data_IF_006156179740
#
_entry.id   IF_006156179740
#
_cell.length_a   1.000
_cell.length_b   1.000
_cell.length_c   1.000
_cell.angle_alpha   90.00
_cell.angle_beta   90.00
_cell.angle_gamma   90.00
#
_symmetry.space_group_name_H-M   'P 1'
#
loop_
_entity.id
_entity.type
_entity.pdbx_description
1 polymer ?
#
# COMPACT_ATOMS: atom_id res chain seq x y z
N UNK A 1 54.65 -54.05 28.59
CA UNK A 1 53.16 -54.74 28.13
C UNK A 1 52.10 -53.88 27.66
N UNK A 2 51.64 -53.81 26.50
CA UNK A 2 51.07 -53.17 25.74
C UNK A 2 49.63 -53.07 26.05
N UNK A 3 49.16 -51.72 26.88
CA UNK A 3 47.54 -51.32 26.23
C UNK A 3 47.62 -50.31 25.26
N UNK A 4 47.11 -50.43 25.32
CA UNK A 4 46.69 -50.13 23.31
C UNK A 4 45.83 -48.74 23.31
N UNK A 5 46.30 -48.19 22.30
CA UNK A 5 45.54 -47.19 21.14
C UNK A 5 44.03 -47.88 20.51
N UNK A 6 43.42 -47.02 21.57
CA UNK A 6 42.04 -46.74 20.49
C UNK A 6 40.92 -45.92 21.15
N UNK A 7 40.96 -44.88 21.47
CA UNK A 7 39.89 -44.12 21.77
C UNK A 7 39.80 -42.45 20.95
N UNK A 8 40.72 -42.32 19.98
CA UNK A 8 40.98 -41.58 18.76
C UNK A 8 40.02 -41.19 17.91
N UNK A 9 39.22 -42.26 17.71
CA UNK A 9 38.40 -42.27 15.97
C UNK A 9 36.96 -41.98 16.08
N UNK A 10 36.32 -42.81 17.33
CA UNK A 10 35.36 -42.49 17.20
C UNK A 10 34.51 -40.97 18.06
N UNK A 11 35.72 -40.54 18.58
CA UNK A 11 35.23 -38.97 18.60
C UNK A 11 35.04 -37.71 17.37
N UNK A 12 35.82 -37.99 16.30
CA UNK A 12 36.19 -37.44 14.86
C UNK A 12 35.02 -37.63 13.87
N UNK A 13 34.41 -39.10 14.34
CA UNK A 13 33.16 -39.90 13.65
C UNK A 13 32.13 -38.56 13.91
N UNK A 14 31.71 -38.53 15.14
CA UNK A 14 30.46 -37.97 15.68
C UNK A 14 30.32 -36.57 15.42
N UNK A 15 31.86 -36.24 15.97
CA UNK A 15 31.63 -34.43 15.17
C UNK A 15 31.53 -34.01 13.93
N UNK A 16 31.88 -34.92 13.06
CA UNK A 16 31.84 -34.56 11.94
C UNK A 16 30.04 -34.36 11.42
N UNK A 17 29.48 -36.10 11.53
CA UNK A 17 28.17 -35.85 11.65
C UNK A 17 27.18 -35.23 12.26
N UNK A 18 27.69 -34.73 13.35
CA UNK A 18 26.83 -33.68 14.32
C UNK A 18 27.04 -32.48 13.32
N UNK A 19 28.59 -31.88 13.06
CA UNK A 19 28.21 -30.66 12.11
C UNK A 19 27.63 -30.76 10.80
N UNK A 20 27.54 -32.05 10.01
CA UNK A 20 26.71 -32.21 8.55
C UNK A 20 24.90 -32.52 8.90
N UNK A 21 24.80 -32.70 10.38
CA UNK A 21 23.10 -32.74 10.49
C UNK A 21 22.85 -31.26 10.78
N UNK A 22 23.89 -30.68 11.98
CA UNK A 22 23.40 -29.04 12.22
C UNK A 22 23.38 -28.29 10.79
N UNK A 23 24.38 -28.35 10.16
CA UNK A 23 24.26 -27.90 8.74
C UNK A 23 23.40 -28.10 7.71
N UNK A 24 23.14 -29.28 7.93
CA UNK A 24 21.71 -29.98 7.13
C UNK A 24 20.32 -29.16 7.79
N UNK A 25 20.49 -28.84 8.93
CA UNK A 25 19.17 -28.46 9.86
C UNK A 25 19.35 -26.31 9.33
N UNK A 26 20.23 -26.23 9.44
CA UNK A 26 20.21 -24.63 8.98
C UNK A 26 20.02 -24.45 7.77
N UNK A 27 20.50 -25.79 6.74
CA UNK A 27 20.15 -25.52 4.96
C UNK A 27 18.23 -25.57 5.52
N UNK A 28 17.80 -26.26 5.87
CA UNK A 28 16.43 -26.75 5.82
C UNK A 28 15.37 -25.36 6.49
N UNK A 29 16.34 -24.38 7.19
CA UNK A 29 15.71 -23.14 7.67
C UNK A 29 15.40 -22.22 6.85
N UNK A 30 16.16 -21.91 6.23
CA UNK A 30 16.14 -21.32 4.96
C UNK A 30 15.05 -21.36 4.40
N UNK A 31 13.31 -20.89 4.77
CA UNK A 31 12.30 -20.75 4.40
C UNK A 31 12.44 -20.12 3.32
N UNK A 32 12.18 -21.26 2.36
CA UNK A 32 11.75 -20.46 0.93
C UNK A 32 10.68 -18.97 1.06
N UNK A 33 11.38 -17.76 0.95
CA UNK A 33 11.00 -16.14 1.37
C UNK A 33 10.33 -16.09 0.06
N UNK A 34 10.56 -16.89 -0.87
CA UNK A 34 9.90 -16.34 -2.14
C UNK A 34 8.04 -16.30 -2.29
N UNK A 35 7.77 -14.86 -1.78
CA UNK A 35 6.48 -14.42 -2.12
C UNK A 35 5.63 -15.36 -3.70
N UNK A 36 6.01 -14.89 -4.60
CA UNK A 36 5.42 -14.93 -5.60
C UNK A 36 5.62 -16.53 -5.86
N UNK A 37 6.61 -17.38 -5.87
CA UNK A 37 6.34 -18.76 -5.96
C UNK A 37 4.84 -19.65 -4.94
N UNK A 38 4.68 -18.89 -3.89
CA UNK A 38 3.78 -19.44 -2.86
C UNK A 38 2.47 -18.85 -3.27
N UNK A 39 2.81 -17.69 -3.75
CA UNK A 39 1.17 -16.87 -4.31
C UNK A 39 0.60 -18.04 -5.73
N UNK A 40 2.33 -18.41 -6.78
CA UNK A 40 1.07 -19.25 -7.86
C UNK A 40 1.04 -20.49 -7.02
N UNK A 41 1.67 -21.20 -6.16
CA UNK A 41 0.85 -22.62 -5.93
C UNK A 41 -0.31 -22.29 -5.18
N UNK A 42 -0.71 -21.13 -4.58
CA UNK A 42 -1.91 -21.52 -3.83
C UNK A 42 -2.82 -20.66 -4.47
N UNK A 43 -2.62 -20.28 -6.03
CA UNK A 43 -3.61 -19.65 -7.20
C UNK A 43 -4.32 -18.52 -6.63
N UNK A 44 -3.63 -17.50 -5.84
CA UNK A 44 -4.39 -16.27 -5.46
C UNK A 44 -3.48 -15.31 -4.55
N UNK A 45 -3.48 -14.36 -5.09
CA UNK A 45 -2.92 -12.90 -4.19
C UNK A 45 -3.34 -12.55 -2.60
N UNK A 46 -2.64 -13.22 -1.86
CA UNK A 46 -3.21 -12.11 -0.05
C UNK A 46 -3.19 -11.05 -0.33
N UNK A 47 -3.77 -10.06 -0.29
CA UNK A 47 -3.69 -8.48 -0.32
C UNK A 47 -4.54 -8.08 0.90
N UNK A 48 -3.96 -7.38 2.18
CA UNK A 48 -4.38 -6.51 3.16
C UNK A 48 -4.87 -5.49 2.87
N UNK A 49 -5.74 -5.05 2.88
CA UNK A 49 -6.38 -3.44 2.80
C UNK A 49 -7.20 -3.07 4.06
N UNK A 50 -8.12 -2.08 3.63
CA UNK A 50 -8.56 -1.22 4.90
C UNK A 50 -10.07 -1.89 4.90
N UNK A 51 -10.61 -1.72 6.07
CA UNK A 51 -11.63 -2.26 6.90
C UNK A 51 -13.08 -1.61 6.31
N UNK A 52 -12.87 -0.49 5.63
CA UNK A 52 -13.93 0.13 4.64
C UNK A 52 -13.79 1.54 4.65
N UNK A 53 -12.84 1.82 3.74
CA UNK A 53 -12.45 3.26 3.44
C UNK A 53 -12.82 3.83 1.96
N UNK A 54 -14.30 4.43 1.61
CA UNK A 54 -14.73 4.70 0.23
C UNK A 54 -13.43 5.44 -0.66
N UNK A 55 -13.57 4.67 -1.99
CA UNK A 55 -12.51 5.61 -2.97
C UNK A 55 -11.11 4.41 -2.36
N UNK A 56 -10.83 3.73 -1.63
CA UNK A 56 -9.61 3.01 -1.00
C UNK A 56 -9.70 1.41 -1.18
N UNK A 57 -10.42 1.23 0.03
CA UNK A 57 -11.18 0.04 0.11
C UNK A 57 -12.20 -0.03 1.11
N UNK A 58 -13.41 -0.97 -0.09
CA UNK A 58 -15.23 -0.79 0.92
C UNK A 58 -15.38 -1.74 -0.02
N UNK A 59 -16.65 -2.69 0.40
CA UNK A 59 -17.64 -3.66 -0.15
C UNK A 59 -18.56 -2.99 -0.43
N UNK A 60 -18.82 -3.18 -1.90
CA UNK A 60 -20.08 -2.57 -2.75
C UNK A 60 -21.11 -3.45 -2.09
N UNK A 61 -22.59 -3.04 -2.61
CA UNK A 61 -23.89 -3.80 -1.81
C UNK A 61 -23.70 -4.74 -2.19
N UNK A 62 -22.83 -5.58 -3.19
CA UNK A 62 -23.00 -7.06 -3.81
C UNK A 62 -21.89 -7.97 -3.02
N UNK A 63 -20.95 -7.05 -1.81
CA UNK A 63 -19.75 -7.74 -1.06
C UNK A 63 -18.40 -7.71 -2.02
N UNK A 64 -18.69 -7.05 -3.20
CA UNK A 64 -17.11 -7.23 -4.00
C UNK A 64 -17.15 -6.27 -3.26
N UNK A 65 -15.30 -5.82 -3.20
CA UNK A 65 -14.16 -5.20 -3.00
C UNK A 65 -14.25 -4.37 -4.22
N UNK A 66 -13.95 -2.75 -3.67
CA UNK A 66 -14.14 -1.66 -4.24
C UNK A 66 -12.96 -0.46 -4.50
N UNK A 67 -11.78 0.10 -4.53
CA UNK A 67 -11.52 1.48 -4.47
C UNK A 67 -10.38 1.17 -4.98
N UNK A 68 -9.08 2.29 -4.76
CA UNK A 68 -7.68 2.27 -5.30
C UNK A 68 -6.92 1.27 -5.18
N UNK A 69 -6.88 1.23 -3.79
CA UNK A 69 -6.01 0.16 -3.32
C UNK A 69 -6.26 -1.42 -3.56
N UNK A 70 -7.83 -1.85 -3.97
CA UNK A 70 -8.34 -3.05 -3.93
C UNK A 70 -7.77 -3.24 -5.44
N UNK A 71 -7.74 -2.10 -6.40
CA UNK A 71 -7.01 -2.16 -7.64
C UNK A 71 -5.79 -2.62 -7.99
N UNK A 72 -5.14 -1.98 -7.05
CA UNK A 72 -3.76 -2.34 -6.92
C UNK A 72 -3.28 -3.64 -6.79
N UNK A 73 -4.34 -4.30 -5.82
CA UNK A 73 -4.50 -5.76 -5.55
C UNK A 73 -4.33 -6.28 -6.60
N UNK A 74 -5.59 -6.39 -7.48
CA UNK A 74 -6.10 -6.79 -8.70
C UNK A 74 -5.45 -6.79 -9.68
N UNK A 75 -4.33 -5.77 -9.87
CA UNK A 75 -3.14 -5.06 -10.69
C UNK A 75 -2.13 -6.26 -10.87
N UNK A 76 -1.54 -6.85 -9.19
CA UNK A 76 -0.29 -7.83 -9.23
C UNK A 76 -0.99 -9.32 -9.80
N UNK A 77 -2.28 -9.32 -9.14
CA UNK A 77 -3.19 -10.44 -9.82
C UNK A 77 -2.94 -10.41 -11.12
N UNK A 78 -3.72 -9.83 -12.27
CA UNK A 78 -3.47 -9.73 -13.45
C UNK A 78 -2.06 -9.57 -14.05
N UNK A 79 -0.98 -9.16 -13.67
CA UNK A 79 -0.14 -9.52 -14.14
C UNK A 79 0.74 -10.58 -14.07
N UNK A 80 0.30 -11.88 -12.80
CA UNK A 80 0.72 -12.81 -12.38
C UNK A 80 -0.02 -14.35 -13.60
N UNK A 81 -1.16 -14.19 -13.14
CA UNK A 81 -2.09 -14.96 -13.31
C UNK A 81 -2.99 -14.56 -14.60
N UNK A 82 -2.81 -13.22 -15.22
CA UNK A 82 -3.75 -12.77 -16.69
C UNK A 82 -5.63 -12.79 -15.86
N UNK A 83 -5.75 -12.64 -14.65
CA UNK A 83 -6.88 -12.77 -14.07
C UNK A 83 -7.19 -11.77 -12.50
N UNK A 84 -7.46 -10.71 -12.70
CA UNK A 84 -7.69 -9.83 -11.81
C UNK A 84 -8.61 -10.61 -10.36
N UNK A 85 -9.32 -11.46 -10.37
CA UNK A 85 -9.58 -11.99 -9.61
C UNK A 85 -8.95 -12.93 -8.93
N UNK A 86 -8.39 -13.40 -9.26
CA UNK A 86 -7.17 -14.15 -8.37
C UNK A 86 -6.65 -13.48 -7.24
N UNK A 87 -7.59 -12.64 -6.16
CA UNK A 87 -6.95 -11.87 -4.95
C UNK A 87 -7.79 -12.41 -4.04
N UNK A 88 -7.25 -12.78 -2.60
CA UNK A 88 -8.01 -12.71 -1.90
C UNK A 88 -7.78 -11.62 -0.53
N UNK A 89 -9.22 -10.52 -0.64
CA UNK A 89 -9.08 -9.69 0.37
C UNK A 89 -9.03 -10.06 1.69
N UNK A 90 -8.14 -9.23 2.44
CA UNK A 90 -7.75 -9.61 4.06
C UNK A 90 -8.10 -7.97 4.59
N UNK A 91 -9.44 -7.77 5.65
CA UNK A 91 -9.45 -6.88 5.67
C UNK A 91 -8.21 -6.13 6.84
N UNK A 92 -7.52 -5.29 7.39
CA UNK A 92 -7.10 -5.38 8.40
C UNK A 92 -7.03 -3.62 8.74
N UNK A 93 -7.32 -3.61 10.05
CA UNK A 93 -7.13 -2.11 10.73
C UNK A 93 -6.14 -1.64 10.84
N UNK A 94 -5.22 -0.41 11.81
CA UNK A 94 -4.39 0.49 11.73
C UNK A 94 -3.31 -0.83 12.59
N UNK A 95 -3.63 -1.56 13.57
CA UNK A 95 -3.11 -1.81 14.88
C UNK A 95 -2.58 -3.17 14.49
N UNK A 96 -3.12 -3.87 13.61
CA UNK A 96 -2.70 -5.50 13.21
C UNK A 96 -1.99 -5.43 11.97
N UNK A 97 -2.34 -4.76 11.09
CA UNK A 97 -1.65 -4.55 9.84
C UNK A 97 -0.09 -5.16 9.31
N UNK A 98 1.14 -4.55 10.12
CA UNK A 98 1.82 -5.06 9.60
C UNK A 98 2.55 -5.88 10.45
N UNK A 99 1.64 -6.54 11.53
CA UNK A 99 2.12 -8.08 12.59
C UNK A 99 1.78 -9.21 11.61
N UNK A 100 0.43 -8.92 10.73
CA UNK A 100 -0.63 -9.70 9.59
C UNK A 100 0.58 -9.50 8.79
N UNK A 101 1.23 -9.18 8.05
CA UNK A 101 2.39 -9.09 7.03
C UNK A 101 3.52 -9.92 7.20
N UNK A 102 3.80 -9.48 8.46
CA UNK A 102 5.27 -10.49 9.08
C UNK A 102 4.41 -12.12 9.07
N UNK A 103 3.55 -11.78 9.76
CA UNK A 103 3.28 -13.63 10.04
C UNK A 103 2.66 -14.57 8.35
N UNK A 104 2.70 -13.22 7.29
CA UNK A 104 2.77 -14.07 6.05
C UNK A 104 1.04 -14.52 6.11
N UNK A 105 0.25 -13.86 6.94
CA UNK A 105 -1.11 -14.03 6.45
C UNK A 105 -1.61 -13.50 5.12
N UNK A 106 -0.79 -12.00 4.57
CA UNK A 106 -1.12 -11.36 3.52
C UNK A 106 0.32 -11.48 2.61
N UNK A 107 0.18 -11.32 1.35
CA UNK A 107 1.49 -10.85 0.55
C UNK A 107 1.88 -9.91 0.53
N UNK A 108 1.06 -9.14 0.37
CA UNK A 108 1.20 -7.31 0.38
C UNK A 108 0.36 -6.79 1.24
N UNK A 109 0.30 -5.25 1.71
CA UNK A 109 -0.70 -4.19 2.13
C UNK A 109 -0.21 -3.01 1.07
N UNK A 110 -1.89 -3.20 0.34
CA UNK A 110 -2.36 -2.11 -0.57
C UNK A 110 -3.44 -1.62 0.68
N UNK A 111 -3.16 -0.35 1.28
CA UNK A 111 -3.88 -0.12 2.90
C UNK A 111 -3.12 1.15 3.23
N UNK A 112 -3.37 2.54 2.43
CA UNK A 112 -3.47 4.12 2.45
C UNK A 112 -2.29 3.96 3.65
N UNK A 113 -0.72 3.34 3.19
CA UNK A 113 -0.29 3.21 4.86
C UNK A 113 0.87 4.21 4.10
N UNK A 114 1.40 5.21 5.21
CA UNK A 114 2.44 6.14 5.02
C UNK A 114 3.65 5.41 4.88
N UNK A 115 4.25 5.96 3.57
CA UNK A 115 6.07 5.58 3.64
C UNK A 115 6.65 5.80 4.77
N UNK A 116 7.12 5.98 6.11
CA UNK A 116 8.12 6.25 6.65
C UNK A 116 9.31 5.31 7.40
N UNK A 117 10.40 5.90 7.28
CA UNK A 117 11.92 5.20 7.91
C UNK A 117 11.31 4.46 9.21
N UNK A 118 10.73 5.10 9.93
CA UNK A 118 10.16 4.16 11.38
C UNK A 118 9.93 2.64 10.86
N UNK A 119 8.90 2.87 10.32
CA UNK A 119 7.76 1.69 9.95
C UNK A 119 8.74 1.00 9.32
N UNK A 120 9.93 0.81 8.34
CA UNK A 120 10.95 0.30 7.52
C UNK A 120 11.91 -0.69 8.49
N UNK A 121 12.15 0.13 9.29
CA UNK A 121 13.47 -0.27 10.13
C UNK A 121 12.72 -0.90 11.64
N UNK A 122 11.56 -0.29 11.95
CA UNK A 122 11.27 -1.18 13.56
C UNK A 122 10.01 -2.15 12.89
N UNK A 123 10.12 -2.61 11.76
CA UNK A 123 8.53 -3.23 11.74
C UNK A 123 9.62 -4.06 10.37
N UNK A 124 10.71 -4.40 9.98
CA UNK A 124 11.40 -5.12 8.90
C UNK A 124 10.24 -5.08 7.76
N UNK A 125 10.38 -4.00 6.89
CA UNK A 125 8.94 -3.56 6.00
C UNK A 125 9.85 -2.99 5.07
N UNK A 126 9.34 -3.11 3.71
CA UNK A 126 9.38 -2.25 2.61
C UNK A 126 8.36 -1.73 1.42
N UNK A 127 8.76 -0.50 1.52
CA UNK A 127 7.69 0.13 0.63
C UNK A 127 8.10 0.24 -0.63
N UNK A 128 7.03 -0.33 -1.58
CA UNK A 128 7.31 -0.38 -2.86
C UNK A 128 7.31 0.70 -3.90
N UNK A 129 6.16 1.54 -4.83
CA UNK A 129 6.22 2.49 -4.85
C UNK A 129 5.31 3.50 -4.32
N UNK A 130 5.60 4.96 -3.77
CA UNK A 130 4.34 5.83 -4.08
C UNK A 130 3.09 5.97 -4.85
N UNK A 131 2.27 5.04 -4.62
CA UNK A 131 1.06 5.20 -4.73
C UNK A 131 0.03 6.33 -5.14
N UNK A 132 -0.15 7.39 -4.04
CA UNK A 132 -0.95 8.25 -3.67
C UNK A 132 0.40 9.20 -3.11
N UNK A 133 0.41 10.09 -3.02
CA UNK A 133 0.88 11.23 -2.86
C UNK A 133 -0.53 12.11 -1.74
N UNK A 134 -0.35 12.37 -0.60
CA UNK A 134 -1.48 13.04 0.45
C UNK A 134 -0.76 13.57 1.73
N UNK A 135 -1.58 14.16 2.24
CA UNK A 135 -1.15 14.72 3.40
C UNK A 135 -1.78 14.79 4.84
N UNK A 136 -1.69 14.99 5.95
CA UNK A 136 -2.57 15.07 7.07
C UNK A 136 -3.32 16.15 6.97
N UNK A 137 -4.73 16.34 7.79
CA UNK A 137 -5.75 18.18 7.25
C UNK A 137 -6.24 17.48 8.75
N UNK A 138 -7.55 18.86 8.97
CA UNK A 138 -8.29 18.52 10.07
C UNK A 138 -9.77 18.57 9.26
N UNK A 139 -10.58 18.41 9.41
CA UNK A 139 -12.35 18.18 9.30
C UNK A 139 -12.76 18.88 10.45
N UNK A 140 -14.05 19.93 10.76
CA UNK A 140 -14.52 20.86 11.61
C UNK A 140 -15.89 20.88 11.00
N UNK A 141 -17.02 21.03 11.92
CA UNK A 141 -18.26 21.48 11.47
C UNK A 141 -18.23 22.89 11.34
N UNK A 142 -18.94 23.13 10.37
CA UNK A 142 -18.95 24.59 9.67
C UNK A 142 -19.48 25.57 10.16
N UNK A 143 -20.46 24.87 11.21
CA UNK A 143 -20.68 26.05 12.46
C UNK A 143 -19.66 26.70 13.77
N UNK A 144 -18.70 26.09 13.42
CA UNK A 144 -17.48 26.48 14.14
C UNK A 144 -16.83 27.66 13.52
N UNK A 145 -16.70 27.65 12.53
CA UNK A 145 -16.58 29.27 11.44
C UNK A 145 -15.02 29.00 11.70
N UNK A 146 -14.41 27.69 12.03
CA UNK A 146 -12.58 28.01 11.38
C UNK A 146 -12.25 28.00 10.24
N UNK A 147 -11.28 28.91 10.04
CA UNK A 147 -10.42 29.43 8.50
C UNK A 147 -9.29 28.22 8.77
N UNK A 148 -8.54 28.06 9.55
CA UNK A 148 -6.97 27.98 9.58
C UNK A 148 -7.32 26.85 10.76
N UNK A 149 -5.92 25.55 10.70
CA UNK A 149 -5.51 25.01 11.87
C UNK A 149 -4.77 25.48 12.71
N UNK A 150 -4.47 27.01 12.31
CA UNK A 150 -4.19 28.07 14.01
C UNK A 150 -4.90 28.30 14.39
N UNK A 151 -6.12 27.94 14.01
CA UNK A 151 -7.79 28.34 14.51
C UNK A 151 -7.79 27.33 15.73
N UNK A 152 -7.35 25.98 15.49
CA UNK A 152 -7.79 24.74 16.53
C UNK A 152 -7.37 25.04 18.32
N UNK A 153 -6.64 25.44 18.26
CA UNK A 153 -5.92 25.70 19.80
C UNK A 153 -7.08 25.61 20.99
N UNK A 154 -6.88 24.63 21.75
CA UNK A 154 -7.74 23.97 22.79
C UNK A 154 -8.74 22.94 21.94
N UNK A 155 -8.83 22.57 21.44
CA UNK A 155 -10.04 21.73 20.24
C UNK A 155 -9.92 20.64 21.02
N UNK A 156 -10.99 20.00 20.84
CA UNK A 156 -11.11 18.19 20.89
C UNK A 156 -10.79 17.85 19.82
N UNK A 157 -9.40 17.07 19.75
CA UNK A 157 -8.65 16.58 18.69
C UNK A 157 -9.26 14.99 18.14
N UNK A 158 -10.07 14.29 17.67
CA UNK A 158 -10.14 12.73 17.54
C UNK A 158 -8.95 12.16 16.87
N UNK A 159 -8.37 11.47 16.48
CA UNK A 159 -7.15 10.56 15.85
C UNK A 159 -7.63 9.33 16.25
N UNK A 160 -7.08 8.82 15.11
CA UNK A 160 -6.88 7.11 15.20
C UNK A 160 -5.29 6.96 15.65
N UNK A 161 -5.26 5.94 16.94
CA UNK A 161 -4.45 5.34 17.31
C UNK A 161 -2.94 4.52 16.38
N UNK A 162 -1.89 4.15 16.30
CA UNK A 162 -0.81 3.43 15.79
C UNK A 162 -1.22 4.08 14.06
N UNK A 163 -1.69 5.40 13.90
CA UNK A 163 -0.88 6.01 12.57
C UNK A 163 -0.08 7.19 12.95
N UNK A 164 0.31 7.93 11.72
CA UNK A 164 1.30 8.61 11.41
C UNK A 164 0.64 10.11 12.03
N UNK A 165 -0.74 9.95 11.80
CA UNK A 165 -1.69 11.06 12.05
C UNK A 165 -1.52 11.57 13.53
N UNK A 166 -1.60 10.57 14.61
CA UNK A 166 -1.15 10.60 16.32
C UNK A 166 0.08 11.54 16.40
N UNK A 167 1.07 11.65 15.81
CA UNK A 167 2.42 11.54 16.00
C UNK A 167 2.39 13.23 15.39
N UNK A 168 1.61 13.69 14.31
CA UNK A 168 2.16 14.49 13.33
C UNK A 168 0.93 15.33 14.24
N UNK A 169 -0.39 15.48 14.82
CA UNK A 169 -1.22 16.34 15.50
C UNK A 169 -0.37 16.66 16.67
N UNK A 170 0.44 15.79 17.21
CA UNK A 170 1.01 16.11 18.86
C UNK A 170 2.19 17.03 18.24
N UNK A 171 2.90 17.09 17.46
CA UNK A 171 3.77 17.92 16.55
C UNK A 171 3.37 19.13 16.02
N UNK A 172 2.74 18.93 15.66
CA UNK A 172 2.24 20.37 15.20
C UNK A 172 1.69 21.55 15.86
N UNK A 173 0.63 20.59 16.89
CA UNK A 173 0.62 21.76 17.90
C UNK A 173 1.69 22.01 18.61
N UNK A 174 2.59 21.43 19.41
CA UNK A 174 3.30 21.76 20.20
C UNK A 174 4.56 22.46 19.26
N UNK A 175 4.55 22.46 17.93
CA UNK A 175 5.68 23.46 17.37
C UNK A 175 4.98 24.99 16.94
N UNK A 176 3.39 25.06 16.99
CA UNK A 176 2.83 26.22 17.06
C UNK A 176 2.27 26.66 18.22
N UNK A 177 2.87 26.17 19.61
CA UNK A 177 2.47 26.49 20.73
C UNK A 177 1.39 26.13 21.32
N UNK A 178 0.28 25.58 20.74
CA UNK A 178 -0.82 25.32 20.86
C UNK A 178 -1.31 24.36 22.04
N UNK A 179 -2.63 24.14 22.38
CA UNK A 179 -2.84 23.17 23.13
C UNK A 179 -4.19 22.06 22.78
N UNK A 180 -4.11 20.76 22.95
CA UNK A 180 -5.43 20.20 22.16
C UNK A 180 -5.72 19.68 23.39
N UNK A 181 -7.15 19.03 23.58
CA UNK A 181 -7.61 17.64 24.09
C UNK A 181 -7.03 16.08 23.33
N UNK A 182 -6.73 14.89 22.87
CA UNK A 182 -6.53 14.23 22.45
C UNK A 182 -7.81 13.37 22.71
N UNK A 183 -8.46 13.09 21.88
CA UNK A 183 -9.40 11.48 22.08
C UNK A 183 -9.43 10.86 20.89
N UNK A 184 -8.32 9.43 21.76
CA UNK A 184 -7.66 8.77 20.72
C UNK A 184 -8.55 7.12 20.42
N UNK A 185 -8.66 6.86 19.31
CA UNK A 185 -9.56 5.94 18.60
C UNK A 185 -8.79 4.75 18.20
N UNK A 186 -9.26 3.66 18.20
CA UNK A 186 -8.95 2.39 17.30
C UNK A 186 -9.19 1.88 16.57
N UNK A 187 -10.55 2.76 15.64
CA UNK A 187 -10.64 2.65 14.09
C UNK A 187 -11.41 3.64 13.54
N UNK A 188 -11.35 3.45 12.52
CA UNK A 188 -11.85 4.05 11.28
C UNK A 188 -14.07 4.59 11.74
N UNK A 189 -14.27 3.36 12.28
CA UNK A 189 -16.47 3.27 12.70
C UNK A 189 -15.96 4.48 14.29
N UNK A 190 -15.14 3.57 14.96
CA UNK A 190 -15.48 5.02 16.47
C UNK A 190 -14.86 6.43 16.06
N UNK A 191 -14.03 6.87 15.07
CA UNK A 191 -14.01 8.01 14.43
C UNK A 191 -15.19 8.91 14.47
N UNK A 192 -15.35 8.19 13.23
CA UNK A 192 -16.82 8.61 12.61
C UNK A 192 -17.94 8.95 13.79
N UNK A 193 -18.47 7.94 14.65
CA UNK A 193 -19.15 8.12 15.91
C UNK A 193 -18.45 8.86 16.83
N UNK A 194 -17.16 9.02 17.07
CA UNK A 194 -16.75 10.11 18.38
C UNK A 194 -17.44 11.42 17.65
N UNK A 195 -17.10 11.66 16.82
CA UNK A 195 -17.24 13.05 16.01
C UNK A 195 -18.31 13.40 15.90
N UNK A 196 -19.35 12.90 15.32
CA UNK A 196 -20.85 12.96 15.14
C UNK A 196 -21.45 13.32 16.51
N UNK A 197 -21.12 12.19 17.37
CA UNK A 197 -21.63 12.45 18.65
C UNK A 197 -21.16 13.86 19.43
N UNK A 198 -20.18 14.35 19.10
CA UNK A 198 -19.55 15.61 19.49
C UNK A 198 -18.57 15.32 20.84
N UNK A 199 -17.86 14.09 20.82
CA UNK A 199 -16.84 13.47 21.86
C UNK A 199 -15.65 14.63 21.37
N UNK A 200 -15.39 14.49 20.20
CA UNK A 200 -14.41 15.41 19.78
C UNK A 200 -14.86 16.72 18.69
N UNK A 201 -14.59 17.49 18.74
CA UNK A 201 -15.26 18.78 17.92
C UNK A 201 -14.36 19.13 16.49
N UNK A 202 -13.08 18.73 16.69
CA UNK A 202 -12.08 18.08 15.55
C UNK A 202 -12.09 16.61 14.86
N UNK A 203 -12.06 16.40 14.09
CA UNK A 203 -11.20 14.98 13.43
C UNK A 203 -9.97 14.98 13.01
N UNK A 204 -9.03 14.18 12.42
CA UNK A 204 -7.66 14.18 11.55
C UNK A 204 -7.40 13.12 11.31
N UNK A 205 -6.96 12.89 10.55
CA UNK A 205 -6.63 11.92 9.43
C UNK A 205 -6.09 12.55 8.26
N UNK A 206 -5.52 11.44 7.21
CA UNK A 206 -4.92 12.25 5.79
C UNK A 206 -5.93 13.02 5.22
N UNK A 207 -5.76 13.54 4.76
CA UNK A 207 -7.03 14.76 3.74
C UNK A 207 -7.89 14.00 3.15
N UNK A 208 -7.07 12.72 2.23
CA UNK A 208 -8.41 11.69 1.46
C UNK A 208 -9.07 10.90 2.52
N UNK A 209 -8.72 10.34 3.34
CA UNK A 209 -9.59 9.82 4.24
C UNK A 209 -10.33 11.05 4.88
N UNK A 210 -10.00 11.51 5.20
CA UNK A 210 -11.36 13.00 5.53
C UNK A 210 -12.24 12.99 4.65
N UNK A 211 -12.04 13.63 3.26
CA UNK A 211 -13.24 12.98 2.31
C UNK A 211 -13.95 11.90 2.15
N UNK A 212 -13.31 10.76 2.18
CA UNK A 212 -13.86 9.47 2.26
C UNK A 212 -14.83 9.20 3.68
N UNK A 213 -14.35 9.55 4.93
CA UNK A 213 -15.56 9.76 6.18
C UNK A 213 -16.26 10.95 6.37
N UNK A 214 -16.24 11.72 5.68
CA UNK A 214 -16.88 12.95 5.22
C UNK A 214 -18.43 12.68 4.61
N UNK A 215 -18.09 11.61 3.70
CA UNK A 215 -19.25 10.84 3.21
C UNK A 215 -19.98 9.84 3.91
N UNK A 216 -19.00 9.22 5.03
CA UNK A 216 -20.03 8.65 6.18
C UNK A 216 -21.01 9.21 6.96
N UNK A 217 -20.46 10.61 6.97
CA UNK A 217 -21.39 11.26 8.01
C UNK A 217 -23.02 11.67 8.16
N UNK A 218 -24.01 11.58 8.57
CA UNK A 218 -25.29 11.75 8.20
C UNK A 218 -25.75 13.09 7.78
N UNK A 219 -24.85 14.12 8.24
CA UNK A 219 -24.72 15.17 7.38
C UNK A 219 -23.65 15.75 6.75
N UNK A 220 -23.05 15.24 5.72
CA UNK A 220 -21.84 15.41 5.04
C UNK A 220 -21.73 16.64 4.55
N UNK A 221 -22.17 17.98 4.03
CA UNK A 221 -22.49 18.73 3.89
C UNK A 221 -21.93 19.77 4.81
N UNK A 222 -22.42 19.56 6.39
CA UNK A 222 -22.11 21.05 7.35
C UNK A 222 -20.84 20.59 7.71
N UNK A 223 -19.67 19.80 7.23
CA UNK A 223 -18.61 19.07 7.78
C UNK A 223 -17.55 20.22 6.19
N UNK A 224 -16.69 21.10 6.61
CA UNK A 224 -15.32 21.54 6.18
C UNK A 224 -14.35 20.71 6.55
N UNK A 225 -13.31 20.28 5.25
CA UNK A 225 -11.80 19.88 4.96
C UNK A 225 -11.39 21.65 5.23
N UNK A 226 -10.21 21.59 5.97
CA UNK A 226 -9.64 22.90 6.08
C UNK A 226 -8.58 22.90 5.14
N UNK A 227 -8.34 23.40 4.50
CA UNK A 227 -7.39 23.82 3.57
C UNK A 227 -5.66 23.58 3.97
N UNK A 228 -5.36 23.56 5.26
CA UNK A 228 -3.89 23.56 6.02
C UNK A 228 -3.56 22.02 6.16
N UNK A 229 -2.40 21.77 5.29
CA UNK A 229 -1.51 20.56 5.07
C UNK A 229 -0.46 20.34 6.17
N UNK A 230 -0.64 19.50 7.01
CA UNK A 230 0.54 19.74 8.35
C UNK A 230 1.19 18.49 8.32
N UNK A 231 1.59 17.83 7.45
CA UNK A 231 2.71 16.53 7.23
C UNK A 231 2.52 15.90 5.75
N UNK A 232 3.80 15.40 5.15
CA UNK A 232 3.32 14.39 4.02
C UNK A 232 3.44 13.05 4.56
N UNK A 233 2.26 12.30 3.72
CA UNK A 233 1.72 11.15 3.55
C UNK A 233 1.61 10.57 2.28
N UNK A 234 3.34 10.21 2.15
CA UNK A 234 3.39 9.17 0.47
C UNK A 234 2.55 7.92 1.15
N UNK A 235 1.68 7.21 0.41
CA UNK A 235 0.72 6.25 0.58
C UNK A 235 1.57 4.95 -0.60
N UNK A 236 2.04 4.01 0.00
CA UNK A 236 2.62 3.32 -0.70
C UNK A 236 2.01 1.65 -0.19
N UNK A 237 2.22 0.65 -1.52
CA UNK A 237 2.15 -0.64 -0.77
C UNK A 237 3.43 -1.72 0.07
N UNK A 238 2.87 -1.93 0.57
CA UNK A 238 4.11 -2.67 2.24
C UNK A 238 4.20 -4.25 1.69
N UNK A 239 5.45 -4.45 1.27
CA UNK A 239 5.71 -5.63 1.60
C UNK A 239 6.86 -6.12 2.67
N UNK A 240 7.03 -7.72 2.21
CA UNK A 240 7.85 -7.98 4.31
C UNK A 240 9.25 -7.30 3.17
N UNK A 241 10.47 -7.48 4.20
CA UNK A 241 11.79 -7.56 3.59
C UNK A 241 12.59 -8.85 3.19
N UNK A 242 13.57 -9.05 2.77
CA UNK A 242 14.00 -9.66 1.85
C UNK A 242 13.79 -10.98 1.10
N UNK A 243 12.59 -10.32 0.47
CA UNK A 243 12.09 -10.92 -0.97
C UNK A 243 11.96 -9.64 -1.91
N UNK A 244 13.50 -9.62 -2.42
CA UNK A 244 13.33 -8.49 -3.33
C UNK A 244 12.97 -8.96 -4.92
N UNK A 245 12.86 -9.89 -4.96
CA UNK A 245 12.00 -10.28 -6.23
C UNK A 245 10.30 -10.15 -6.13
N UNK A 246 10.09 -10.50 -5.10
CA UNK A 246 8.53 -9.94 -4.34
C UNK A 246 8.05 -8.24 -4.64
N UNK A 247 9.37 -7.43 -3.77
CA UNK A 247 9.39 -6.03 -4.06
C UNK A 247 9.35 -5.58 -5.18
N UNK A 248 10.44 -5.98 -6.25
CA UNK A 248 10.40 -5.69 -7.66
C UNK A 248 9.30 -6.04 -8.07
N UNK A 249 8.06 -7.19 -8.60
CA UNK A 249 7.19 -7.39 -8.62
C UNK A 249 5.78 -6.08 -8.82
N UNK A 250 6.15 -5.77 -7.01
CA UNK A 250 4.71 -5.13 -6.65
C UNK A 250 5.05 -3.66 -7.02
N UNK A 251 6.64 -3.47 -6.83
CA UNK A 251 6.92 -1.90 -7.21
C UNK A 251 6.35 -1.42 -9.23
N UNK A 252 6.92 -2.70 -9.58
CA UNK A 252 6.69 -2.00 -10.91
C UNK A 252 5.50 -2.55 -11.62
N UNK A 253 4.99 -3.31 -11.35
CA UNK A 253 3.27 -3.39 -11.47
C UNK A 253 2.99 -1.80 -11.13
N UNK A 254 3.37 -0.85 -9.88
CA UNK A 254 2.91 0.44 -9.66
C UNK A 254 3.49 0.96 -10.99
N UNK A 255 4.91 1.05 -11.31
CA UNK A 255 5.11 1.62 -11.85
C UNK A 255 5.03 1.61 -13.77
N UNK A 256 4.37 0.23 -14.05
CA UNK A 256 3.69 -0.32 -15.41
C UNK A 256 2.50 0.58 -15.18
N UNK A 257 1.47 1.05 -14.39
CA UNK A 257 0.80 1.45 -14.53
C UNK A 257 0.81 3.08 -14.97
N UNK A 258 1.31 3.70 -14.01
CA UNK A 258 2.38 4.90 -14.57
C UNK A 258 2.72 5.09 -15.64
N UNK A 259 3.57 4.44 -16.58
CA UNK A 259 4.06 4.08 -17.53
C UNK A 259 3.34 4.47 -18.97
N UNK A 260 2.14 3.15 -18.33
CA UNK A 260 1.07 3.25 -19.52
C UNK A 260 -0.07 4.15 -19.50
N UNK A 261 0.28 5.24 -18.86
CA UNK A 261 -1.05 6.61 -18.83
C UNK A 261 0.58 7.32 -19.75
N UNK A 262 1.19 7.09 -19.06
CA UNK A 262 2.28 8.82 -19.55
C UNK A 262 2.46 7.68 -21.39
N UNK A 263 2.62 6.73 -21.94
CA UNK A 263 2.63 6.36 -23.24
C UNK A 263 1.14 6.63 -24.27
N UNK A 264 0.12 6.99 -22.75
CA UNK A 264 -1.13 7.15 -23.49
C UNK A 264 -1.63 5.69 -23.85
N UNK A 265 -1.35 4.54 -23.25
CA UNK A 265 -1.82 2.93 -23.41
C UNK A 265 -2.64 3.10 -22.00
N UNK A 266 -4.05 2.66 -22.65
CA UNK A 266 -5.04 2.50 -21.40
C UNK A 266 -6.29 1.28 -21.59
N UNK A 267 -7.12 0.77 -20.79
CA UNK A 267 -7.50 -0.36 -21.38
C UNK A 267 -8.64 -0.58 -22.74
N UNK A 268 -8.70 0.42 -23.30
CA UNK A 268 -9.21 0.24 -24.34
C UNK A 268 -8.51 0.07 -25.45
N UNK A 269 -7.19 0.81 -25.81
CA UNK A 269 -6.40 0.17 -26.48
C UNK A 269 -5.36 -0.14 -26.46
N UNK A 270 -4.99 -0.78 -25.06
CA UNK A 270 -3.44 -1.53 -24.86
C UNK A 270 -3.44 -2.55 -25.72
N UNK A 271 -4.59 -3.59 -26.62
CA UNK A 271 -4.43 -4.15 -27.82
C UNK A 271 -4.26 -3.62 -28.78
N UNK A 272 -4.08 -2.36 -29.18
CA UNK A 272 -3.55 -1.89 -30.28
C UNK A 272 -2.55 -1.44 -30.23
N UNK A 273 -1.61 -1.48 -29.16
CA UNK A 273 -1.01 -1.33 -28.64
C UNK A 273 0.47 -1.85 -28.55
N UNK A 274 -0.13 -3.27 -29.04
CA UNK A 274 0.47 -4.51 -29.08
C UNK A 274 1.36 -4.79 -30.46
N UNK A 275 1.16 -3.48 -31.66
CA UNK A 275 1.38 -3.59 -33.05
C UNK A 275 2.02 -2.20 -33.13
N UNK A 276 2.25 -1.68 -32.19
CA UNK A 276 3.18 -0.40 -32.39
C UNK A 276 4.45 -0.77 -32.76
N UNK A 277 5.18 0.17 -33.30
CA UNK A 277 6.61 0.19 -33.72
C UNK A 277 7.58 1.52 -32.68
N UNK A 278 7.02 1.80 -31.84
CA UNK A 278 7.92 2.83 -31.13
C UNK A 278 8.47 2.04 -30.13
N UNK A 279 9.54 2.21 -29.78
CA UNK A 279 10.79 1.19 -28.85
C UNK A 279 10.35 1.25 -27.61
N UNK A 280 9.68 2.15 -27.05
CA UNK A 280 9.00 2.34 -25.71
C UNK A 280 8.19 1.55 -25.43
N UNK A 281 6.72 2.10 -26.29
CA UNK A 281 5.76 0.98 -26.11
C UNK A 281 6.03 -0.32 -26.81
N UNK A 282 6.83 -0.93 -27.58
CA UNK A 282 7.11 -2.32 -27.84
C UNK A 282 7.82 -2.60 -26.78
N UNK A 283 8.70 -2.26 -26.10
CA UNK A 283 9.33 -2.88 -24.25
C UNK A 283 8.05 -2.75 -23.16
N UNK A 284 6.98 -2.16 -22.97
CA UNK A 284 6.37 -1.63 -22.44
C UNK A 284 5.08 -3.15 -22.68
N UNK A 285 4.81 -3.16 -23.90
CA UNK A 285 4.00 -4.48 -24.41
C UNK A 285 4.49 -5.74 -24.93
N UNK A 286 6.06 -5.87 -24.36
CA UNK A 286 6.70 -7.28 -24.35
C UNK A 286 7.36 -7.69 -25.44
N UNK A 287 6.84 -6.67 -26.60
CA UNK A 287 7.28 -7.29 -28.01
C UNK A 287 8.97 -7.66 -28.20
N UNK A 288 9.32 -6.31 -27.67
CA UNK A 288 11.29 -6.11 -27.13
C UNK A 288 11.44 -6.15 -25.84
N UNK A 289 12.64 -7.23 -25.53
CA UNK A 289 13.29 -7.15 -24.43
C UNK A 289 12.62 -8.49 -23.61
N UNK A 290 13.39 -8.79 -22.23
CA UNK A 290 13.03 -9.84 -21.71
C UNK A 290 12.30 -9.70 -19.65
N UNK A 291 11.85 -8.66 -19.80
CA UNK A 291 11.79 -7.29 -18.52
C UNK A 291 10.79 -8.35 -17.62
N UNK A 292 9.43 -8.78 -18.17
CA UNK A 292 8.43 -9.80 -17.55
C UNK A 292 9.22 -11.22 -17.11
N UNK A 293 9.86 -11.83 -17.46
CA UNK A 293 10.45 -13.18 -17.56
C UNK A 293 11.70 -13.28 -16.62
N UNK A 294 12.01 -11.79 -16.52
CA UNK A 294 13.51 -11.47 -15.01
C UNK A 294 12.55 -11.05 -13.93
N UNK A 295 11.24 -10.74 -14.03
CA UNK A 295 10.78 -10.49 -12.93
C UNK A 295 9.96 -11.77 -12.76
N UNK A 296 10.37 -13.22 -12.94
CA UNK A 296 9.13 -14.08 -12.76
C UNK A 296 7.95 -14.13 -13.65
N UNK A 297 7.80 -13.15 -14.33
CA UNK A 297 6.14 -13.07 -14.95
C UNK A 297 6.49 -13.59 -16.62
N UNK A 298 5.64 -12.89 -17.74
CA UNK A 298 5.24 -13.74 -19.00
C UNK A 298 5.66 -12.09 -19.69
N UNK A 299 5.87 -12.53 -20.91
CA UNK A 299 6.46 -11.28 -21.48
C UNK A 299 5.04 -9.39 -21.72
N UNK A 300 3.85 -10.48 -21.57
CA UNK A 300 2.70 -9.38 -21.46
C UNK A 300 2.25 -8.66 -20.65
N UNK A 301 3.10 -9.03 -19.18
CA UNK A 301 2.71 -8.63 -17.65
C UNK A 301 2.13 -7.72 -17.83
N UNK A 302 2.55 -6.47 -17.85
CA UNK A 302 1.99 -5.48 -18.18
C UNK A 302 0.80 -4.97 -19.26
N UNK A 303 0.58 -5.69 -20.41
CA UNK A 303 -0.50 -5.78 -20.77
C UNK A 303 -1.78 -6.33 -20.50
N UNK A 304 -1.53 -7.29 -19.73
CA UNK A 304 -2.36 -7.67 -18.93
C UNK A 304 -3.10 -6.85 -17.71
N UNK A 305 -1.91 -5.72 -16.92
CA UNK A 305 -2.50 -4.88 -16.09
C UNK A 305 -3.50 -4.42 -16.52
N UNK A 306 -3.22 -3.62 -17.95
CA UNK A 306 -3.83 -2.43 -18.02
C UNK A 306 -5.22 -2.86 -19.13
N UNK A 307 -4.88 -4.15 -19.26
CA UNK A 307 -6.50 -4.69 -20.33
C UNK A 307 -7.63 -4.99 -19.33
N UNK A 308 -6.94 -5.52 -17.92
CA UNK A 308 -7.82 -6.13 -16.93
C UNK A 308 -8.38 -4.83 -15.56
N UNK A 309 -7.44 -4.12 -15.56
CA UNK A 309 -7.27 -3.20 -14.73
C UNK A 309 -7.30 -1.06 -14.78
N UNK A 310 -6.61 -1.08 -15.96
CA UNK A 310 -6.55 0.05 -16.70
C UNK A 310 -5.39 0.66 -16.14
N UNK A 311 -4.92 2.42 -16.63
CA UNK A 311 -3.71 2.58 -16.38
C UNK A 311 -3.90 3.63 -14.97
N UNK A 312 -2.55 3.95 -14.39
CA UNK A 312 -3.27 4.94 -13.26
C UNK A 312 -4.37 6.08 -13.18
N UNK A 313 -4.01 6.59 -13.80
CA UNK A 313 -5.31 7.77 -14.66
C UNK A 313 -6.96 7.02 -14.24
N UNK A 314 -6.86 6.15 -14.83
CA UNK A 314 -8.34 5.22 -15.41
C UNK A 314 -8.41 4.23 -13.89
N UNK A 315 -7.78 4.30 -13.13
CA UNK A 315 -7.91 3.41 -11.60
C UNK A 315 -7.78 5.08 -10.13
N UNK A 316 -7.28 5.97 -10.56
CA UNK A 316 -7.64 7.10 -9.99
C UNK A 316 -9.03 7.52 -10.05
N UNK A 317 -9.68 7.88 -11.02
CA UNK A 317 -10.81 8.72 -11.79
C UNK A 317 -11.56 7.68 -11.69
N UNK A 318 -11.82 6.47 -11.24
CA UNK A 318 -12.98 5.90 -11.17
C UNK A 318 -12.83 5.45 -9.59
N UNK A 319 -12.40 5.47 -8.71
CA UNK A 319 -11.85 5.33 -7.72
C UNK A 319 -11.57 6.42 -6.87
N UNK A 320 -11.13 7.86 -6.80
CA UNK A 320 -10.57 8.33 -5.78
C UNK A 320 -11.62 10.34 -6.69
N UNK A 321 -11.50 10.06 -7.68
CA UNK A 321 -11.81 11.23 -8.36
C UNK A 321 -13.57 11.02 -8.60
N UNK A 322 -14.09 10.05 -8.76
CA UNK A 322 -15.72 9.70 -9.07
C UNK A 322 -15.97 9.51 -7.60
N UNK A 323 -15.38 8.80 -6.67
CA UNK A 323 -16.36 8.84 -5.33
C UNK A 323 -16.23 9.85 -4.04
N UNK A 324 -14.66 10.25 -4.37
CA UNK A 324 -14.40 11.71 -3.11
C UNK A 324 -14.55 12.89 -4.14
N UNK A 325 -14.07 12.97 -5.48
CA UNK A 325 -14.28 14.01 -5.83
C UNK A 325 -12.96 15.21 -5.61
N UNK A 326 -12.04 14.22 -5.37
CA UNK A 326 -10.69 14.88 -4.98
C UNK A 326 -10.01 14.81 -6.54
N UNK A 327 -9.41 16.22 -6.57
CA UNK A 327 -8.71 16.20 -8.14
C UNK A 327 -7.20 15.50 -7.96
N UNK A 328 -6.38 15.22 -8.95
CA UNK A 328 -5.23 14.43 -9.27
C UNK A 328 -3.91 15.40 -8.16
N UNK A 329 -4.31 16.62 -8.57
CA UNK A 329 -2.99 17.56 -7.61
C UNK A 329 -1.76 16.82 -8.28
N UNK A 330 -1.11 16.23 -6.69
CA UNK A 330 0.45 15.99 -6.60
C UNK A 330 0.45 14.45 -7.52
N UNK A 331 -0.86 13.82 -7.64
CA UNK A 331 -1.25 12.39 -7.87
C UNK A 331 -1.24 12.58 -9.64
N UNK A 332 -0.83 13.54 -10.36
CA UNK A 332 -0.65 13.84 -11.43
C UNK A 332 0.52 13.18 -12.02
N UNK A 333 0.90 12.75 -13.26
CA UNK A 333 2.38 12.41 -13.91
C UNK A 333 3.26 13.70 -14.10
N UNK A 334 4.64 13.62 -13.84
CA UNK A 334 5.37 14.58 -13.69
C UNK A 334 5.71 15.50 -14.92
N UNK A 335 4.97 15.09 -15.95
CA UNK A 335 4.88 16.02 -17.28
C UNK A 335 3.31 16.38 -17.44
N UNK A 336 2.21 16.40 -16.79
CA UNK A 336 1.48 17.18 -16.42
C UNK A 336 0.99 17.81 -15.10
N UNK A 337 2.36 18.25 -14.53
CA UNK A 337 2.25 19.35 -13.36
C UNK A 337 1.60 18.53 -12.03
N UNK A 338 1.98 17.09 -11.69
CA UNK A 338 2.17 16.00 -10.55
C UNK A 338 3.51 16.15 -10.63
N UNK A 339 3.56 15.15 -9.40
CA UNK A 339 5.35 14.26 -9.12
C UNK A 339 4.75 13.25 -9.24
N UNK A 340 4.02 12.22 -9.64
CA UNK A 340 4.17 10.57 -9.97
C UNK A 340 4.43 10.48 -11.39
N UNK A 341 6.34 9.50 -11.02
CA UNK A 341 7.33 9.65 -11.47
C UNK A 341 7.27 7.83 -11.75
N UNK A 342 7.44 7.30 -12.93
CA UNK A 342 7.83 5.99 -12.85
C UNK A 342 8.95 5.89 -13.37
N UNK A 343 9.80 5.04 -13.13
CA UNK A 343 11.43 4.84 -14.12
C UNK A 343 10.78 3.76 -15.19
N UNK A 344 11.56 4.16 -16.68
CA UNK A 344 11.73 3.48 -18.02
C UNK A 344 11.94 2.33 -17.75
N UNK A 345 10.94 1.34 -18.28
CA UNK A 345 11.26 0.22 -19.35
C UNK A 345 12.14 0.46 -20.28
N UNK A 346 13.59 -0.46 -19.75
CA UNK A 346 14.75 -0.01 -20.21
C UNK A 346 15.43 -1.56 -20.06
#
# INVERSE_FOLDING_TARGET
MALGKNFGTGLLVGCVIAGAVAAGAIGYIRYDINTLKRTVQRDAVYCGVNTGLPGFAVQDEKGTWIGFDVDFCRAIAAAIFNDPGKVKFVPLDARERFAELQKRTVDVLSRNSTYTMSREVEHDLQFAAVAYYDGQGFMVPKARNIASALDLDGSKVCVQVETTNDLNVSDYFRANAMKFDRVTLGGVDEAVKAYESGQCDTLTADISQLYALRLRLGKPGDHVILADVISKEPLAPVVRQKDDNWLMLVKWTAYAMLNAEELGINSKNVDEALKSKKPDVMRFVGTEGQYGPQLGLTKDWAVRIVRHVGNYGEVYDRNIGATLGIPRGLNQLWNAGGIQYAPPIR
#
